data_IF_198473273443
#
_entry.id   IF_198473273443
#
_cell.length_a   1.000
_cell.length_b   1.000
_cell.length_c   1.000
_cell.angle_alpha   90.00
_cell.angle_beta   90.00
_cell.angle_gamma   90.00
#
_symmetry.space_group_name_H-M   'P 1'
#
loop_
_entity.id
_entity.type
_entity.pdbx_description
1 polymer ?
#
# COMPACT_ATOMS: atom_id res chain seq x y z
N UNK A 1 16.49 -9.79 -38.73
CA UNK A 1 15.99 -10.45 -37.94
C UNK A 1 14.42 -9.19 -37.32
N UNK A 2 13.16 -9.45 -37.43
CA UNK A 2 12.32 -8.29 -37.05
C UNK A 2 12.23 -7.82 -36.07
N UNK A 3 12.53 -7.00 -35.48
CA UNK A 3 11.57 -6.59 -34.04
C UNK A 3 10.17 -7.04 -33.61
N UNK A 4 10.10 -8.10 -33.08
CA UNK A 4 9.17 -8.37 -32.89
C UNK A 4 8.31 -7.53 -31.81
N UNK A 5 7.09 -6.95 -32.28
CA UNK A 5 6.36 -5.54 -31.27
C UNK A 5 6.12 -5.82 -30.37
N UNK A 6 6.71 -5.33 -28.85
CA UNK A 6 5.90 -6.18 -27.67
C UNK A 6 4.55 -6.50 -27.74
N UNK A 7 4.24 -7.91 -27.64
CA UNK A 7 2.82 -8.50 -26.76
C UNK A 7 2.42 -7.52 -26.37
N UNK A 8 0.94 -6.81 -26.28
CA UNK A 8 0.78 -5.99 -25.60
C UNK A 8 -0.41 -7.02 -24.66
N UNK A 9 -0.06 -6.93 -23.15
CA UNK A 9 -0.82 -7.61 -22.48
C UNK A 9 -1.94 -6.72 -21.65
N UNK A 10 -2.93 -7.78 -21.76
CA UNK A 10 -4.51 -7.68 -21.36
C UNK A 10 -4.24 -6.95 -19.72
N UNK A 11 -5.73 -6.41 -19.36
CA UNK A 11 -6.01 -6.09 -18.08
C UNK A 11 -5.68 -7.20 -16.71
N UNK A 12 -6.02 -7.98 -17.50
CA UNK A 12 -5.94 -9.35 -16.80
C UNK A 12 -4.73 -9.97 -16.37
N UNK A 13 -4.18 -10.43 -17.29
CA UNK A 13 -2.53 -11.34 -17.62
C UNK A 13 -1.85 -9.94 -16.64
N UNK A 14 -2.05 -8.50 -16.89
CA UNK A 14 -1.00 -8.06 -15.52
C UNK A 14 -1.77 -8.24 -14.25
N UNK A 15 -3.06 -8.06 -14.23
CA UNK A 15 -3.26 -8.81 -12.98
C UNK A 15 -3.01 -9.61 -12.10
N UNK A 16 -3.27 -10.57 -12.54
CA UNK A 16 -3.08 -11.86 -12.66
C UNK A 16 -1.74 -12.09 -11.90
N UNK A 17 -0.94 -11.99 -12.59
CA UNK A 17 1.05 -11.83 -12.55
C UNK A 17 1.20 -10.98 -11.32
N UNK A 18 0.62 -9.92 -11.07
CA UNK A 18 0.59 -8.59 -9.67
C UNK A 18 0.54 -9.71 -8.80
N UNK A 19 -1.02 -10.26 -8.88
CA UNK A 19 -1.24 -11.56 -7.70
C UNK A 19 -0.12 -12.16 -7.28
N UNK A 20 -0.08 -13.10 -8.60
CA UNK A 20 1.26 -13.91 -8.19
C UNK A 20 2.22 -13.35 -7.68
N UNK A 21 2.72 -11.67 -7.79
CA UNK A 21 4.08 -11.28 -7.26
C UNK A 21 3.56 -11.59 -5.45
N UNK A 22 2.53 -10.93 -5.49
CA UNK A 22 2.55 -10.64 -4.20
C UNK A 22 2.23 -11.99 -3.19
N UNK A 23 1.39 -13.14 -3.64
CA UNK A 23 1.59 -14.74 -3.55
C UNK A 23 2.86 -14.79 -2.91
N UNK A 24 3.95 -14.74 -4.25
CA UNK A 24 5.60 -15.06 -4.13
C UNK A 24 6.58 -14.26 -3.28
N UNK A 25 5.89 -13.08 -2.67
CA UNK A 25 6.49 -12.10 -2.07
C UNK A 25 6.13 -12.45 -0.65
N UNK A 26 5.47 -13.13 -0.17
CA UNK A 26 5.04 -13.61 1.24
C UNK A 26 5.19 -12.39 1.90
N UNK A 27 5.98 -12.73 3.58
CA UNK A 27 5.72 -11.89 4.56
C UNK A 27 7.46 -11.31 4.20
N UNK A 28 8.34 -11.73 3.15
CA UNK A 28 9.45 -11.21 3.08
C UNK A 28 9.71 -10.26 2.15
N UNK A 29 8.42 -9.24 1.35
CA UNK A 29 8.18 -8.57 0.60
C UNK A 29 8.94 -8.83 -0.74
N UNK A 30 10.03 -9.68 -1.38
CA UNK A 30 10.48 -9.81 -2.16
C UNK A 30 9.78 -10.97 -3.16
N UNK A 31 8.92 -10.17 -4.37
CA UNK A 31 8.45 -11.22 -5.14
C UNK A 31 9.61 -11.86 -5.79
N UNK A 32 9.04 -13.18 -6.25
CA UNK A 32 9.92 -14.50 -6.90
C UNK A 32 9.39 -14.00 -8.64
N UNK A 33 10.29 -12.86 -9.00
CA UNK A 33 10.13 -12.49 -10.62
C UNK A 33 10.17 -13.70 -11.38
N UNK A 34 11.58 -14.08 -11.16
CA UNK A 34 11.88 -15.29 -12.34
C UNK A 34 10.96 -16.83 -12.39
N UNK A 35 10.47 -16.76 -11.25
CA UNK A 35 9.34 -18.01 -11.39
C UNK A 35 8.07 -17.83 -11.85
N UNK A 36 7.59 -16.23 -11.54
CA UNK A 36 6.23 -15.51 -12.18
C UNK A 36 6.49 -15.44 -13.90
N UNK A 37 7.90 -15.15 -13.83
CA UNK A 37 8.16 -14.94 -15.51
C UNK A 37 8.08 -15.89 -16.15
N UNK A 38 8.47 -17.46 -15.65
CA UNK A 38 8.17 -18.61 -16.42
C UNK A 38 6.63 -19.30 -16.34
N UNK A 39 6.28 -18.49 -15.55
CA UNK A 39 4.66 -19.21 -15.35
C UNK A 39 3.56 -18.43 -16.15
N UNK A 40 3.87 -16.77 -16.60
CA UNK A 40 2.74 -16.49 -17.44
C UNK A 40 3.91 -15.75 -18.68
N UNK A 41 4.58 -16.43 -18.70
CA UNK A 41 5.83 -15.86 -20.51
C UNK A 41 6.15 -14.32 -20.20
N UNK A 42 5.61 -13.65 -19.12
CA UNK A 42 6.26 -12.24 -18.98
C UNK A 42 7.37 -12.30 -18.78
N UNK A 43 8.46 -10.85 -19.30
CA UNK A 43 9.83 -10.32 -18.95
C UNK A 43 9.88 -10.50 -17.68
N UNK A 44 11.02 -10.47 -16.77
CA UNK A 44 11.43 -10.08 -15.53
C UNK A 44 11.12 -8.54 -15.79
N UNK A 45 11.54 -7.88 -16.62
CA UNK A 45 11.61 -6.58 -16.65
C UNK A 45 10.35 -6.05 -16.85
N UNK A 46 9.55 -6.63 -17.30
CA UNK A 46 8.44 -5.94 -17.17
C UNK A 46 7.31 -6.27 -15.76
N UNK A 47 7.80 -7.55 -15.57
CA UNK A 47 7.10 -8.00 -13.92
C UNK A 47 7.50 -6.99 -12.94
N UNK A 48 8.85 -6.39 -13.09
CA UNK A 48 9.63 -5.08 -11.94
C UNK A 48 9.04 -4.29 -12.00
N UNK A 49 8.52 -3.69 -14.01
CA UNK A 49 8.11 -2.46 -13.69
C UNK A 49 6.82 -2.40 -12.97
N UNK A 50 6.06 -3.07 -13.63
CA UNK A 50 4.52 -3.39 -13.11
C UNK A 50 4.41 -3.51 -11.68
N UNK A 51 5.43 -4.40 -10.76
CA UNK A 51 5.44 -4.51 -9.33
C UNK A 51 5.96 -3.24 -8.66
N UNK A 52 7.13 -2.03 -8.99
CA UNK A 52 7.43 -1.01 -9.02
C UNK A 52 5.65 0.30 -8.80
N UNK A 53 5.77 0.02 -9.98
CA UNK A 53 4.51 0.95 -10.01
C UNK A 53 3.29 0.77 -9.05
N UNK A 54 2.77 -0.77 -8.79
CA UNK A 54 1.92 -1.26 -7.81
C UNK A 54 1.86 -0.46 -6.55
N UNK A 55 3.45 -0.88 -5.95
CA UNK A 55 3.58 -0.49 -4.99
C UNK A 55 3.64 1.16 -4.66
N UNK A 56 4.19 1.83 -5.50
CA UNK A 56 3.99 3.70 -5.43
C UNK A 56 2.02 3.91 -5.36
N UNK A 57 1.45 2.80 -6.64
CA UNK A 57 0.44 3.14 -6.31
C UNK A 57 -0.53 2.60 -5.31
N UNK A 58 -0.41 1.48 -4.42
CA UNK A 58 -0.85 1.30 -3.28
C UNK A 58 -0.40 2.32 -1.89
N UNK A 59 0.96 2.95 -2.20
CA UNK A 59 1.48 3.53 -1.25
C UNK A 59 0.56 4.78 -1.00
N UNK A 60 0.61 4.90 -2.58
CA UNK A 60 -0.55 6.57 -2.20
C UNK A 60 -1.46 7.02 -2.42
N UNK A 61 -2.57 5.89 -2.24
CA UNK A 61 -3.72 5.12 -1.55
C UNK A 61 -3.96 5.21 -0.28
N UNK A 62 -2.54 4.26 0.46
CA UNK A 62 -2.49 4.72 2.19
C UNK A 62 -1.94 5.68 2.40
N UNK A 63 -1.66 6.55 1.68
CA UNK A 63 -1.43 8.16 2.04
C UNK A 63 -2.26 8.69 2.28
N UNK A 64 -3.76 8.68 1.17
CA UNK A 64 -4.91 9.74 0.78
C UNK A 64 -5.58 9.10 1.92
N UNK A 65 -5.99 7.85 2.06
CA UNK A 65 -6.44 7.10 3.47
C UNK A 65 -6.01 8.15 4.84
N UNK A 66 -4.75 8.09 4.90
CA UNK A 66 -4.03 8.89 6.44
C UNK A 66 -4.32 9.66 6.32
N UNK A 67 -4.62 10.73 5.13
CA UNK A 67 -4.60 11.82 5.16
C UNK A 67 -6.16 12.50 5.50
N UNK A 68 -7.09 11.76 4.99
CA UNK A 68 -8.75 12.18 5.16
C UNK A 68 -8.98 11.36 6.79
N UNK A 69 -8.24 10.40 7.19
CA UNK A 69 -8.46 9.86 8.49
C UNK A 69 -7.93 11.07 9.67
N UNK A 70 -6.59 11.80 9.21
CA UNK A 70 -6.04 12.67 9.81
C UNK A 70 -7.18 13.42 10.06
N UNK A 71 -7.71 14.42 8.64
CA UNK A 71 -8.26 15.62 8.63
C UNK A 71 -9.60 15.08 9.35
N UNK A 72 -10.29 14.09 9.45
CA UNK A 72 -12.01 13.99 9.94
C UNK A 72 -11.40 13.75 11.57
N UNK A 73 -10.43 13.73 12.42
CA UNK A 73 -10.02 13.67 13.20
C UNK A 73 -9.63 15.13 13.68
N UNK A 74 -8.99 16.01 12.93
CA UNK A 74 -8.70 17.47 13.30
C UNK A 74 -10.12 18.24 13.37
N UNK A 75 -10.96 17.96 12.31
CA UNK A 75 -12.34 18.83 12.46
C UNK A 75 -13.18 18.14 13.91
N UNK A 76 -13.29 17.17 13.78
CA UNK A 76 -13.61 16.30 15.31
C UNK A 76 -13.05 17.42 16.56
N UNK A 77 -11.61 17.35 16.67
CA UNK A 77 -11.10 18.02 17.85
C UNK A 77 -11.61 19.16 17.51
N UNK A 78 -11.79 20.00 16.51
CA UNK A 78 -11.98 21.71 16.13
C UNK A 78 -13.55 22.04 16.65
N UNK A 79 -14.26 20.44 16.14
CA UNK A 79 -15.92 20.85 16.86
C UNK A 79 -15.96 20.83 18.47
N UNK A 80 -14.83 19.66 19.04
CA UNK A 80 -15.47 19.50 21.20
C UNK A 80 -14.69 21.11 21.31
N UNK A 81 -13.15 21.37 20.51
CA UNK A 81 -12.73 22.50 21.58
C UNK A 81 -13.84 23.15 21.43
N UNK A 82 -14.20 23.79 20.28
CA UNK A 82 -15.69 24.76 20.03
C UNK A 82 -17.19 24.72 20.96
N UNK A 83 -17.06 23.17 21.52
CA UNK A 83 -18.15 23.00 22.19
C UNK A 83 -18.25 22.72 23.41
N UNK A 84 -16.82 22.54 24.05
CA UNK A 84 -16.35 22.40 25.28
C UNK A 84 -14.80 23.16 25.50
N UNK A 85 -14.96 23.46 26.78
CA UNK A 85 -13.49 24.41 27.04
C UNK A 85 -12.61 23.30 28.13
N UNK A 86 -13.00 22.13 27.98
CA UNK A 86 -12.37 21.50 28.93
C UNK A 86 -11.66 19.87 28.27
N UNK A 87 -10.37 19.96 28.25
CA UNK A 87 -9.62 18.93 27.40
C UNK A 87 -9.74 17.56 27.95
N UNK A 88 -10.62 16.94 28.72
CA UNK A 88 -11.23 15.66 29.08
C UNK A 88 -11.68 14.96 28.31
N UNK A 89 -12.62 15.63 27.01
CA UNK A 89 -12.84 15.35 25.62
C UNK A 89 -11.92 14.77 25.07
N UNK A 90 -11.12 15.37 24.57
CA UNK A 90 -9.83 15.19 23.75
C UNK A 90 -8.91 13.61 23.64
N UNK A 91 -9.19 13.04 25.09
CA UNK A 91 -8.44 11.75 25.67
C UNK A 91 -9.46 10.44 24.74
N UNK A 92 -9.99 10.58 24.47
CA UNK A 92 -10.60 9.18 23.57
C UNK A 92 -10.11 9.63 21.88
N UNK A 93 -10.11 10.87 21.56
CA UNK A 93 -9.72 10.90 19.95
C UNK A 93 -8.08 10.75 20.19
N UNK A 94 -7.18 11.43 21.28
CA UNK A 94 -5.72 11.11 21.21
C UNK A 94 -5.78 9.37 20.89
N UNK A 95 -6.76 8.54 21.83
CA UNK A 95 -6.60 7.22 22.00
C UNK A 95 -6.80 6.66 20.75
N UNK A 96 -7.92 7.05 19.84
CA UNK A 96 -8.14 6.24 18.33
C UNK A 96 -7.20 7.05 17.51
N UNK A 97 -6.77 7.83 17.46
CA UNK A 97 -5.40 8.32 16.87
C UNK A 97 -4.20 7.48 17.27
N UNK A 98 -3.86 7.03 18.13
CA UNK A 98 -2.81 5.99 18.41
C UNK A 98 -3.04 4.48 18.12
N UNK A 99 -4.60 4.45 18.25
CA UNK A 99 -4.92 3.14 18.07
C UNK A 99 -4.60 2.79 16.10
N UNK A 100 -5.14 3.61 15.39
CA UNK A 100 -5.10 3.67 13.85
C UNK A 100 -3.50 3.92 14.02
N UNK A 101 -2.93 4.75 14.45
CA UNK A 101 -1.29 4.71 14.76
C UNK A 101 -0.47 3.51 14.80
N UNK A 102 -1.24 2.63 15.77
CA UNK A 102 -1.07 1.43 15.93
C UNK A 102 -1.05 0.01 14.68
N UNK A 103 -2.70 0.41 14.83
CA UNK A 103 -2.70 -1.51 13.31
C UNK A 103 -1.55 -0.74 11.98
N UNK A 104 -1.50 0.43 11.92
CA UNK A 104 -0.37 0.90 10.95
C UNK A 104 1.61 0.07 10.88
N UNK A 105 1.57 0.05 12.59
CA UNK A 105 3.13 -0.43 13.21
C UNK A 105 2.97 -1.96 13.04
N UNK A 106 1.59 -2.16 12.84
CA UNK A 106 1.28 -3.66 13.12
C UNK A 106 0.98 -4.41 11.67
N UNK A 107 0.85 -3.53 10.78
CA UNK A 107 0.80 -4.06 9.51
C UNK A 107 1.44 -4.24 8.63
N UNK A 108 2.75 -3.41 8.30
CA UNK A 108 3.66 -2.84 7.39
C UNK A 108 5.17 -2.47 8.35
N UNK A 109 5.36 -2.59 9.13
CA UNK A 109 7.02 -2.11 9.72
C UNK A 109 7.46 -2.52 10.94
N UNK A 110 7.42 -4.08 10.43
CA UNK A 110 8.29 -5.19 11.31
C UNK A 110 9.84 -5.07 10.56
N UNK A 111 10.83 -4.02 11.51
CA UNK A 111 12.30 -4.03 10.68
C UNK A 111 12.81 -4.52 9.69
N UNK A 112 13.71 -3.32 9.33
CA UNK A 112 15.30 -3.75 8.56
C UNK A 112 15.18 -3.51 7.29
N UNK A 113 15.52 -2.22 6.43
CA UNK A 113 16.36 -2.56 5.77
C UNK A 113 17.90 -2.93 5.99
N UNK A 114 18.23 -3.82 6.15
CA UNK A 114 19.72 -4.49 6.11
C UNK A 114 20.44 -5.71 4.76
#
# INVERSE_FOLDING_TARGET
MGKKFPKVYSLQERESALRMLEQTAGERGTPQFTAVSRKTGISVGTLKRWWIKYQLDRQKQLRTKLEEAISSILARIENLAQETNNLKELAPVVKMLSELLQQFSEGEFGEEWG
#
